data_IF_321846086029
#
_entry.id   IF_321846086029
#
_cell.length_a   1.000
_cell.length_b   1.000
_cell.length_c   1.000
_cell.angle_alpha   90.00
_cell.angle_beta   90.00
_cell.angle_gamma   90.00
#
_symmetry.space_group_name_H-M   'P 1'
#
loop_
_entity.id
_entity.type
_entity.pdbx_description
1 polymer ?
#
# COMPACT_ATOMS: atom_id res chain seq x y z
N UNK A 1 8.06 -39.72 30.90
CA UNK A 1 8.64 -39.35 32.28
C UNK A 1 10.11 -39.66 32.08
N UNK A 2 10.97 -38.33 31.16
CA UNK A 2 11.84 -38.24 30.85
C UNK A 2 12.52 -38.13 32.11
N UNK A 3 13.48 -38.74 32.94
CA UNK A 3 14.16 -39.05 33.92
C UNK A 3 15.64 -37.62 34.20
N UNK A 4 15.42 -36.86 34.78
CA UNK A 4 16.70 -36.25 35.01
C UNK A 4 17.89 -36.79 34.94
N UNK A 5 18.18 -37.89 35.01
CA UNK A 5 19.16 -38.89 34.72
C UNK A 5 19.62 -39.04 32.88
N UNK A 6 18.88 -38.60 32.52
CA UNK A 6 19.02 -38.34 30.76
C UNK A 6 19.66 -36.99 30.44
N UNK A 7 19.53 -35.66 31.25
CA UNK A 7 20.17 -34.18 31.42
C UNK A 7 21.81 -34.41 31.95
N UNK A 8 22.56 -35.22 32.34
CA UNK A 8 23.56 -35.46 33.28
C UNK A 8 24.85 -34.34 32.13
N UNK A 9 23.96 -33.83 31.20
CA UNK A 9 25.49 -33.13 30.22
C UNK A 9 24.97 -31.89 30.80
N UNK A 10 23.64 -31.64 31.22
CA UNK A 10 23.26 -30.01 31.77
C UNK A 10 24.02 -29.82 32.73
N UNK A 11 25.22 -28.87 32.50
CA UNK A 11 25.44 -28.32 33.90
C UNK A 11 24.84 -27.27 35.14
N UNK A 12 25.66 -27.48 36.14
CA UNK A 12 24.92 -26.96 37.12
C UNK A 12 24.46 -25.15 37.20
N UNK A 13 24.83 -24.39 36.38
CA UNK A 13 24.76 -23.25 35.73
C UNK A 13 23.14 -23.02 34.96
N UNK A 14 23.05 -23.50 33.86
CA UNK A 14 21.73 -24.02 32.81
C UNK A 14 20.93 -24.75 33.80
N UNK A 15 21.22 -25.87 34.91
CA UNK A 15 20.15 -26.56 35.20
C UNK A 15 19.84 -25.65 36.32
N UNK A 16 20.02 -24.31 37.18
CA UNK A 16 19.53 -23.38 38.01
C UNK A 16 18.67 -22.36 37.16
N UNK A 17 19.05 -22.35 35.76
CA UNK A 17 18.33 -21.54 35.15
C UNK A 17 17.05 -22.18 34.83
N UNK A 18 17.18 -23.20 34.21
CA UNK A 18 15.83 -24.12 33.95
C UNK A 18 14.64 -24.40 35.13
N UNK A 19 15.03 -24.97 36.30
CA UNK A 19 14.80 -24.87 37.50
C UNK A 19 14.18 -23.81 38.05
N UNK A 20 14.54 -22.45 38.01
CA UNK A 20 14.34 -21.19 38.84
C UNK A 20 12.63 -20.31 37.85
N UNK A 21 11.84 -20.66 38.87
CA UNK A 21 10.67 -19.99 38.50
C UNK A 21 10.96 -18.83 38.28
N UNK A 22 11.69 -17.84 38.22
CA UNK A 22 11.98 -16.53 37.73
C UNK A 22 12.66 -16.26 36.30
N UNK A 23 13.68 -17.33 36.05
CA UNK A 23 14.30 -17.62 35.15
C UNK A 23 13.99 -18.17 33.81
N UNK A 24 12.34 -19.64 33.79
CA UNK A 24 12.23 -20.30 33.43
C UNK A 24 10.74 -20.30 33.49
N UNK A 25 9.97 -20.81 32.75
CA UNK A 25 8.38 -20.79 32.58
C UNK A 25 8.29 -22.55 32.95
N UNK A 26 9.36 -23.36 32.78
CA UNK A 26 9.18 -24.36 32.86
C UNK A 26 9.66 -25.17 34.24
N UNK A 27 10.16 -24.09 35.10
CA UNK A 27 10.63 -24.67 36.60
C UNK A 27 11.20 -26.15 37.00
N UNK A 28 10.51 -26.41 37.69
CA UNK A 28 10.47 -27.84 38.10
C UNK A 28 10.38 -28.83 37.09
N UNK A 29 9.58 -28.42 36.23
CA UNK A 29 9.40 -29.59 34.86
C UNK A 29 10.48 -29.70 33.97
N UNK A 30 11.29 -28.59 33.76
CA UNK A 30 11.95 -28.70 32.73
C UNK A 30 12.68 -29.75 32.10
N UNK A 31 12.93 -30.97 32.94
CA UNK A 31 13.61 -32.34 32.07
C UNK A 31 12.71 -32.57 30.80
N UNK A 32 11.01 -32.54 31.21
CA UNK A 32 9.94 -33.00 30.76
C UNK A 32 9.94 -32.32 29.60
N UNK A 33 9.87 -30.96 29.70
CA UNK A 33 10.32 -29.45 28.64
C UNK A 33 10.55 -29.94 27.78
N UNK A 34 12.05 -29.73 28.30
CA UNK A 34 13.40 -29.79 27.24
C UNK A 34 14.04 -31.20 26.83
N UNK A 35 12.94 -31.88 27.00
CA UNK A 35 13.41 -33.70 26.49
C UNK A 35 12.05 -33.26 24.93
N UNK A 36 10.88 -33.10 25.39
CA UNK A 36 10.05 -33.11 24.57
C UNK A 36 10.70 -32.17 23.13
N UNK A 37 11.40 -31.17 23.42
CA UNK A 37 11.98 -29.71 22.86
C UNK A 37 12.64 -30.25 21.90
N UNK A 38 13.95 -30.78 22.24
CA UNK A 38 14.67 -31.68 21.68
C UNK A 38 13.95 -33.11 20.62
N UNK A 39 13.26 -33.63 21.52
CA UNK A 39 12.78 -34.68 20.33
C UNK A 39 12.19 -34.43 18.86
N UNK A 40 11.70 -33.05 19.35
CA UNK A 40 11.35 -32.40 17.99
C UNK A 40 12.12 -31.68 17.11
N UNK A 41 12.82 -30.83 17.62
CA UNK A 41 14.11 -30.20 16.81
C UNK A 41 15.13 -31.24 16.83
N UNK A 42 15.72 -32.09 17.28
CA UNK A 42 16.90 -33.10 17.32
C UNK A 42 16.54 -34.26 17.61
N UNK A 43 16.09 -35.31 16.69
CA UNK A 43 15.41 -36.04 16.92
C UNK A 43 16.70 -37.40 17.59
N UNK A 44 17.58 -36.78 16.71
CA UNK A 44 18.80 -37.87 17.24
C UNK A 44 19.81 -37.38 18.42
N UNK A 45 19.24 -36.48 19.35
CA UNK A 45 19.97 -35.87 20.42
C UNK A 45 20.79 -37.07 21.64
N UNK A 46 19.88 -38.18 21.82
CA UNK A 46 19.88 -38.94 22.77
C UNK A 46 21.28 -39.82 22.11
N UNK A 47 21.89 -39.64 21.01
CA UNK A 47 22.80 -40.52 20.45
C UNK A 47 24.35 -39.64 20.58
N UNK A 48 24.14 -38.15 20.60
CA UNK A 48 25.31 -37.41 20.85
C UNK A 48 25.89 -37.09 21.92
N UNK A 49 27.04 -36.77 21.36
CA UNK A 49 28.05 -36.31 22.69
C UNK A 49 27.69 -35.49 23.84
N UNK A 50 28.13 -35.65 24.75
CA UNK A 50 27.57 -34.53 26.00
C UNK A 50 27.95 -33.34 25.88
N UNK A 51 29.21 -33.24 25.11
CA UNK A 51 29.96 -31.73 24.84
C UNK A 51 29.25 -31.26 23.83
N UNK A 52 28.83 -31.75 22.69
CA UNK A 52 28.48 -31.25 21.65
C UNK A 52 26.58 -30.88 22.25
N UNK A 53 26.03 -31.61 22.99
CA UNK A 53 24.51 -31.21 23.95
C UNK A 53 24.57 -29.89 24.68
N UNK A 54 25.60 -29.86 25.68
CA UNK A 54 26.36 -28.46 26.32
C UNK A 54 26.37 -27.69 24.95
N UNK A 55 27.33 -27.47 24.31
CA UNK A 55 27.35 -26.46 23.34
C UNK A 55 26.45 -25.56 22.80
N UNK A 56 25.20 -26.87 22.14
CA UNK A 56 23.76 -26.54 21.28
C UNK A 56 23.19 -25.92 22.76
N UNK A 57 23.03 -26.35 23.93
CA UNK A 57 21.65 -25.58 25.14
C UNK A 57 22.95 -24.06 25.37
N UNK A 58 24.19 -24.14 25.35
CA UNK A 58 24.46 -22.97 26.03
C UNK A 58 24.38 -21.28 25.17
N UNK A 59 24.75 -21.49 23.62
CA UNK A 59 23.87 -20.36 22.85
C UNK A 59 22.59 -20.60 23.06
N UNK A 60 21.51 -20.96 23.36
CA UNK A 60 20.09 -21.56 23.70
C UNK A 60 19.01 -21.26 24.81
N UNK A 61 19.94 -21.35 25.91
CA UNK A 61 18.90 -21.38 27.35
C UNK A 61 18.36 -19.98 27.52
N UNK A 62 18.79 -19.50 27.31
CA UNK A 62 18.04 -17.70 27.89
C UNK A 62 16.74 -18.55 26.78
N UNK A 63 16.72 -18.33 25.73
CA UNK A 63 15.46 -17.98 24.46
C UNK A 63 14.45 -19.41 25.18
N UNK A 64 15.11 -20.85 25.43
CA UNK A 64 14.65 -21.91 25.42
C UNK A 64 14.05 -22.15 26.87
N UNK A 65 14.28 -21.46 27.57
CA UNK A 65 13.76 -21.64 29.05
C UNK A 65 12.50 -20.48 28.93
N UNK A 66 11.73 -20.17 28.16
CA UNK A 66 11.09 -19.31 28.13
C UNK A 66 11.12 -18.29 29.49
N UNK A 67 11.87 -18.14 30.14
CA UNK A 67 11.74 -17.00 31.29
C UNK A 67 11.74 -15.53 30.79
N UNK A 68 11.86 -15.53 29.48
CA UNK A 68 11.44 -14.25 29.02
C UNK A 68 9.78 -13.29 28.97
N UNK A 69 8.97 -14.61 28.79
CA UNK A 69 7.74 -14.13 28.45
C UNK A 69 7.18 -13.78 29.62
N UNK A 70 6.91 -12.47 29.62
CA UNK A 70 6.17 -12.00 31.02
C UNK A 70 5.04 -12.19 31.98
N UNK A 71 4.73 -11.67 32.76
CA UNK A 71 3.58 -12.73 33.59
C UNK A 71 2.33 -12.17 32.88
N UNK A 72 2.14 -10.87 31.99
CA UNK A 72 0.79 -10.38 30.91
C UNK A 72 0.36 -11.53 30.08
N UNK A 73 2.35 -11.98 29.23
CA UNK A 73 2.11 -13.00 27.70
C UNK A 73 2.00 -14.11 28.83
N UNK A 74 2.37 -14.37 29.92
CA UNK A 74 1.82 -15.67 30.48
C UNK A 74 0.58 -16.31 30.41
N UNK A 75 -0.26 -14.89 31.16
CA UNK A 75 -1.85 -15.33 31.25
C UNK A 75 -2.30 -15.07 30.05
N UNK A 76 -2.04 -14.27 28.96
CA UNK A 76 -2.62 -14.24 27.87
C UNK A 76 -2.61 -15.77 26.62
N UNK A 77 -1.13 -16.43 26.40
CA UNK A 77 -1.21 -17.85 26.14
C UNK A 77 -2.04 -18.52 26.95
N UNK A 78 -1.82 -18.53 28.36
CA UNK A 78 -2.34 -19.32 29.14
C UNK A 78 -4.56 -19.50 28.78
N UNK A 79 -4.72 -18.31 27.91
CA UNK A 79 -5.97 -18.32 27.08
C UNK A 79 -6.33 -19.77 26.21
N UNK A 80 -5.31 -20.00 25.54
CA UNK A 80 -5.38 -20.75 24.33
C UNK A 80 -5.02 -21.80 24.62
N UNK A 81 -6.22 -22.06 25.52
CA UNK A 81 -6.12 -23.71 25.81
C UNK A 81 -6.13 -24.76 24.75
N UNK A 82 -7.25 -24.31 23.54
CA UNK A 82 -7.28 -25.33 23.31
C UNK A 82 -5.72 -25.88 21.85
N UNK A 83 -4.84 -25.07 22.46
CA UNK A 83 -3.59 -25.56 21.49
C UNK A 83 -2.40 -26.19 22.70
N UNK A 84 -2.83 -26.47 24.14
CA UNK A 84 -2.86 -27.06 25.33
C UNK A 84 -1.82 -26.51 25.98
N UNK A 85 -0.63 -26.65 26.24
CA UNK A 85 0.38 -26.02 27.85
C UNK A 85 1.07 -25.65 26.34
N UNK A 86 1.06 -23.80 26.91
CA UNK A 86 1.87 -23.09 26.25
C UNK A 86 3.65 -23.07 26.27
N UNK A 87 3.79 -23.61 27.19
CA UNK A 87 5.55 -23.75 27.69
C UNK A 87 5.42 -25.55 26.55
N UNK A 88 4.96 -25.92 25.53
CA UNK A 88 4.92 -27.32 24.65
C UNK A 88 4.89 -26.61 23.71
N UNK A 89 4.05 -25.74 23.05
CA UNK A 89 3.54 -25.46 21.86
C UNK A 89 4.10 -24.17 21.48
N UNK A 90 4.66 -23.11 22.22
CA UNK A 90 5.43 -22.09 21.78
C UNK A 90 6.50 -22.22 21.41
N UNK A 91 7.38 -23.56 21.73
CA UNK A 91 8.68 -22.89 21.23
C UNK A 91 8.29 -24.17 19.63
N UNK A 92 7.62 -24.82 19.41
CA UNK A 92 7.57 -25.38 17.91
C UNK A 92 7.44 -24.62 17.31
N UNK A 93 5.97 -23.66 18.05
CA UNK A 93 5.60 -22.83 16.93
C UNK A 93 6.44 -21.38 16.57
N UNK A 94 7.21 -21.14 17.24
CA UNK A 94 8.09 -20.22 16.79
C UNK A 94 9.55 -21.09 15.94
N UNK A 95 10.13 -22.10 15.95
CA UNK A 95 10.94 -22.81 15.31
C UNK A 95 10.08 -22.91 13.94
N UNK A 96 9.01 -22.80 13.53
CA UNK A 96 8.02 -22.42 12.10
C UNK A 96 8.21 -21.25 11.94
N UNK A 97 7.43 -20.57 12.86
CA UNK A 97 8.03 -18.88 12.03
C UNK A 97 9.16 -18.47 12.30
N UNK A 98 9.56 -18.71 12.74
CA UNK A 98 11.28 -17.82 13.06
C UNK A 98 12.09 -19.07 13.26
N UNK A 99 13.38 -19.86 12.45
CA UNK A 99 14.17 -20.59 12.24
C UNK A 99 15.51 -20.45 13.73
N UNK A 100 15.65 -19.34 13.71
CA UNK A 100 16.60 -19.04 14.57
C UNK A 100 16.88 -18.35 15.68
N UNK A 101 15.05 -18.76 16.53
CA UNK A 101 14.38 -17.80 17.35
C UNK A 101 15.46 -18.03 18.68
N UNK A 102 15.82 -19.41 18.82
CA UNK A 102 16.38 -20.05 20.04
C UNK A 102 17.91 -19.56 19.94
N UNK A 103 18.54 -18.91 19.37
CA UNK A 103 19.34 -17.63 19.55
C UNK A 103 19.17 -16.32 20.07
N UNK A 104 18.20 -15.56 19.76
CA UNK A 104 18.02 -14.70 19.72
C UNK A 104 17.79 -14.11 21.70
N UNK A 105 17.90 -12.60 21.80
CA UNK A 105 17.97 -12.14 22.85
C UNK A 105 16.35 -12.33 23.60
N UNK A 106 16.29 -12.64 25.00
CA UNK A 106 15.37 -12.40 25.31
C UNK A 106 14.35 -10.87 25.18
N UNK A 107 14.59 -9.64 25.06
CA UNK A 107 14.33 -8.42 24.75
C UNK A 107 13.87 -8.31 23.26
N UNK A 108 14.93 -9.50 22.58
CA UNK A 108 14.10 -9.72 20.91
C UNK A 108 12.79 -10.30 21.01
N UNK A 109 13.36 -11.20 21.99
CA UNK A 109 11.69 -12.17 21.63
C UNK A 109 10.28 -11.88 22.53
N UNK A 110 10.64 -11.42 23.71
CA UNK A 110 9.73 -10.26 24.39
C UNK A 110 8.89 -9.20 23.11
N UNK A 111 9.41 -8.58 22.86
CA UNK A 111 9.24 -7.68 21.33
C UNK A 111 8.81 -8.44 20.54
N UNK A 112 8.86 -9.30 20.03
CA UNK A 112 8.16 -10.09 18.88
C UNK A 112 6.94 -10.54 19.51
N UNK A 113 6.92 -11.24 20.89
CA UNK A 113 5.63 -12.04 21.33
C UNK A 113 4.80 -10.67 21.19
N UNK A 114 4.88 -9.79 21.98
CA UNK A 114 4.23 -8.48 22.40
C UNK A 114 3.32 -8.01 21.17
N UNK A 115 4.24 -8.16 19.73
CA UNK A 115 3.56 -7.71 18.31
C UNK A 115 2.33 -8.97 17.64
N UNK A 116 2.88 -9.99 18.11
CA UNK A 116 2.69 -11.32 17.75
C UNK A 116 1.17 -11.54 18.43
N UNK A 117 1.15 -11.57 19.84
CA UNK A 117 0.17 -12.33 20.60
C UNK A 117 -1.07 -11.75 20.26
N UNK A 118 -1.13 -10.50 19.81
CA UNK A 118 -2.78 -9.95 19.48
C UNK A 118 -3.38 -10.81 18.44
N UNK A 119 -2.51 -11.34 17.31
CA UNK A 119 -2.62 -12.12 16.25
C UNK A 119 -3.13 -13.50 16.30
N UNK A 120 -2.64 -13.89 17.94
CA UNK A 120 -2.64 -15.74 18.49
C UNK A 120 -3.63 -15.74 19.25
N UNK A 121 -4.19 -14.67 19.46
CA UNK A 121 -5.74 -14.40 20.14
C UNK A 121 -6.69 -14.26 19.51
N UNK A 122 -7.40 -15.37 19.89
CA UNK A 122 -8.80 -15.35 19.21
C UNK A 122 -9.61 -14.37 19.17
N UNK A 123 -9.56 -13.48 18.16
CA UNK A 123 -10.46 -12.02 17.84
C UNK A 123 -11.16 -11.93 18.64
N UNK A 124 -11.12 -11.39 20.07
CA UNK A 124 -12.57 -11.46 20.88
C UNK A 124 -13.72 -10.88 20.33
N UNK A 125 -14.78 -12.07 20.20
CA UNK A 125 -16.12 -12.14 19.60
C UNK A 125 -17.01 -10.75 20.17
N UNK A 126 -16.35 -10.65 21.72
CA UNK A 126 -17.08 -10.22 22.62
C UNK A 126 -16.34 -8.44 22.94
N UNK A 127 -15.42 -7.97 22.29
CA UNK A 127 -14.93 -6.81 21.90
C UNK A 127 -16.10 -6.30 21.41
N UNK A 128 -16.33 -4.99 21.88
CA UNK A 128 -17.55 -3.81 21.17
C UNK A 128 -16.57 -3.65 19.88
N UNK A 129 -17.28 -3.71 18.80
CA UNK A 129 -17.03 -3.23 17.83
C UNK A 129 -15.98 -1.61 17.38
N UNK A 130 -14.73 -2.07 17.31
CA UNK A 130 -14.01 -0.82 17.34
C UNK A 130 -14.31 0.35 16.88
N UNK A 131 -14.66 1.18 17.60
CA UNK A 131 -15.07 2.24 17.36
C UNK A 131 -14.60 3.18 16.26
N UNK A 132 -15.12 3.19 15.10
CA UNK A 132 -14.56 3.75 13.90
C UNK A 132 -15.23 5.22 13.97
N UNK A 133 -13.94 6.28 13.64
CA UNK A 133 -15.03 7.29 13.92
C UNK A 133 -15.61 7.90 12.57
N UNK A 134 -14.96 7.20 11.62
CA UNK A 134 -15.68 7.41 10.42
C UNK A 134 -16.86 6.70 10.13
N UNK A 135 -17.81 6.02 11.11
CA UNK A 135 -18.90 6.11 10.96
C UNK A 135 -20.08 7.18 11.56
N UNK A 136 -19.07 7.72 12.07
CA UNK A 136 -19.72 9.30 12.55
C UNK A 136 -21.37 9.11 13.67
N UNK A 137 -21.03 7.64 14.41
CA UNK A 137 -21.92 7.62 15.61
C UNK A 137 -21.78 8.02 16.70
N UNK A 138 -20.77 9.09 17.01
CA UNK A 138 -20.48 10.00 18.02
C UNK A 138 -20.97 11.46 17.75
N UNK A 139 -21.31 11.59 16.58
CA UNK A 139 -21.85 12.91 16.20
C UNK A 139 -23.38 13.32 17.00
N UNK A 140 -23.47 14.28 17.83
CA UNK A 140 -24.81 14.11 18.98
C UNK A 140 -25.62 14.80 17.99
N UNK A 141 -26.59 14.71 18.70
CA UNK A 141 -28.08 15.29 17.45
C UNK A 141 -28.55 16.51 17.51
N UNK A 142 -27.53 17.06 18.50
CA UNK A 142 -27.14 18.92 18.33
C UNK A 142 -26.53 19.25 17.47
N UNK A 143 -25.20 18.20 16.94
CA UNK A 143 -24.30 18.62 16.03
C UNK A 143 -25.01 18.05 14.58
N UNK A 144 -25.94 17.11 14.75
CA UNK A 144 -26.58 16.72 13.56
C UNK A 144 -27.36 17.56 13.32
N UNK A 145 -27.71 18.39 13.92
CA UNK A 145 -28.79 19.88 13.69
C UNK A 145 -28.30 20.74 12.69
N UNK A 146 -26.92 20.89 13.17
CA UNK A 146 -26.41 22.09 13.14
C UNK A 146 -25.57 21.63 11.66
N UNK A 147 -25.14 20.67 11.51
CA UNK A 147 -24.45 20.22 10.46
C UNK A 147 -25.79 20.15 9.05
N UNK A 148 -26.84 19.80 9.88
CA UNK A 148 -27.76 19.46 8.42
C UNK A 148 -28.18 21.02 7.90
N UNK A 149 -27.72 21.90 8.69
CA UNK A 149 -27.81 23.61 8.12
C UNK A 149 -26.90 24.23 7.00
N UNK A 150 -26.26 23.08 6.94
CA UNK A 150 -25.11 23.12 5.83
C UNK A 150 -25.84 21.98 4.51
N UNK A 151 -26.38 21.34 5.18
CA UNK A 151 -26.82 20.64 3.49
C UNK A 151 -26.95 21.29 1.71
N UNK A 152 -27.90 21.94 2.18
CA UNK A 152 -27.98 23.20 0.70
C UNK A 152 -26.54 23.54 0.59
N UNK A 153 -25.78 23.73 0.65
CA UNK A 153 -24.37 24.15 0.16
C UNK A 153 -23.47 23.12 0.43
N UNK A 154 -23.50 21.97 1.15
CA UNK A 154 -22.14 21.12 1.01
C UNK A 154 -22.70 19.55 0.82
N UNK A 155 -23.90 19.70 1.35
CA UNK A 155 -25.16 18.28 0.28
C UNK A 155 -24.47 17.71 2.13
N UNK A 156 -24.93 16.37 1.86
CA UNK A 156 -24.83 15.36 2.88
C UNK A 156 -23.45 15.55 3.80
N UNK A 157 -23.71 16.02 4.82
CA UNK A 157 -22.54 15.85 6.05
C UNK A 157 -22.46 14.59 6.29
N UNK A 158 -22.78 13.59 5.92
CA UNK A 158 -22.41 12.22 6.65
C UNK A 158 -20.89 11.83 4.95
N UNK A 159 -21.18 12.71 3.70
CA UNK A 159 -20.61 12.32 3.13
C UNK A 159 -19.03 13.29 2.95
N UNK A 160 -19.64 14.95 3.55
CA UNK A 160 -18.24 15.90 3.39
C UNK A 160 -17.46 15.99 4.89
N UNK A 161 -18.10 15.55 5.90
CA UNK A 161 -17.49 15.82 7.21
C UNK A 161 -16.71 15.18 7.08
N UNK A 162 -16.33 13.37 6.79
CA UNK A 162 -15.03 13.17 7.18
C UNK A 162 -13.72 13.76 6.38
N UNK A 163 -14.10 14.03 4.96
CA UNK A 163 -12.66 14.59 4.09
C UNK A 163 -12.83 15.83 4.63
N UNK A 164 -13.46 16.80 5.15
CA UNK A 164 -13.30 17.78 5.68
C UNK A 164 -12.30 17.94 6.85
N UNK A 165 -12.33 16.90 7.69
CA UNK A 165 -11.90 16.43 9.18
C UNK A 165 -10.50 15.99 8.99
N UNK A 166 -9.89 15.22 7.69
CA UNK A 166 -9.20 14.83 7.20
C UNK A 166 -7.95 16.06 6.88
N UNK A 167 -8.39 17.30 6.59
CA UNK A 167 -7.93 18.40 6.50
C UNK A 167 -7.55 19.32 7.42
N UNK A 168 -8.61 19.26 8.74
CA UNK A 168 -8.70 19.86 10.21
C UNK A 168 -8.09 19.47 11.13
N UNK A 169 -7.88 17.99 10.97
CA UNK A 169 -7.22 17.03 12.06
C UNK A 169 -6.98 15.95 11.32
N UNK A 170 -5.67 15.60 10.63
CA UNK A 170 -5.49 14.27 10.34
C UNK A 170 -5.48 13.19 10.52
N UNK A 171 -4.97 13.27 12.01
CA UNK A 171 -5.50 12.07 13.22
C UNK A 171 -6.85 11.76 13.81
N UNK A 172 -7.50 12.50 13.35
CA UNK A 172 -9.28 12.41 13.64
C UNK A 172 -9.53 10.97 13.81
N UNK A 173 -9.47 10.10 13.34
CA UNK A 173 -9.57 8.70 13.00
C UNK A 173 -9.02 7.66 14.14
N UNK A 174 -8.05 8.43 14.76
CA UNK A 174 -7.94 7.75 15.85
C UNK A 174 -8.29 8.38 17.19
N UNK A 175 -8.91 9.18 16.90
CA UNK A 175 -9.64 10.06 17.88
C UNK A 175 -10.89 9.08 18.74
N UNK A 176 -10.67 9.20 19.90
CA UNK A 176 -12.02 9.00 20.96
C UNK A 176 -13.11 9.56 20.78
N UNK A 177 -14.82 9.14 20.96
CA UNK A 177 -15.85 10.26 20.90
C UNK A 177 -15.18 11.50 21.82
N UNK A 178 -14.83 11.03 22.94
CA UNK A 178 -14.44 11.64 24.14
C UNK A 178 -14.38 13.41 23.44
N UNK A 179 -13.26 12.74 22.57
CA UNK A 179 -12.21 14.02 21.86
C UNK A 179 -12.57 14.78 20.69
N UNK A 180 -13.90 13.41 19.97
CA UNK A 180 -14.48 14.60 19.00
C UNK A 180 -15.64 14.88 18.84
N UNK A 181 -16.22 14.62 20.28
CA UNK A 181 -17.50 15.23 20.26
C UNK A 181 -17.26 17.09 20.53
N UNK A 182 -16.69 17.44 21.78
CA UNK A 182 -16.52 18.81 22.08
C UNK A 182 -15.37 19.39 21.29
N UNK A 183 -14.67 18.95 20.31
CA UNK A 183 -14.13 19.34 18.95
C UNK A 183 -14.81 20.11 17.91
N UNK A 184 -15.81 19.38 17.71
CA UNK A 184 -17.01 19.64 16.77
C UNK A 184 -17.52 20.64 17.12
N UNK A 185 -18.08 20.48 18.47
CA UNK A 185 -18.69 21.79 19.12
C UNK A 185 -18.29 22.74 19.00
N UNK A 186 -16.95 23.22 19.10
CA UNK A 186 -16.36 24.53 18.73
C UNK A 186 -15.80 24.67 17.31
N UNK A 187 -16.00 23.39 16.40
CA UNK A 187 -15.64 24.14 15.10
C UNK A 187 -16.89 24.65 14.47
N UNK A 188 -17.91 23.86 14.77
CA UNK A 188 -19.25 24.21 14.03
C UNK A 188 -19.46 25.62 13.88
N UNK A 189 -19.40 26.16 14.80
CA UNK A 189 -19.31 27.91 14.79
C UNK A 189 -18.76 28.99 13.88
N UNK A 190 -17.81 28.09 13.80
CA UNK A 190 -16.26 28.71 13.32
C UNK A 190 -16.65 28.35 11.23
N UNK A 191 -17.24 27.48 11.41
CA UNK A 191 -17.76 27.43 9.90
C UNK A 191 -17.84 28.54 9.29
N UNK A 192 -17.77 28.71 7.73
CA UNK A 192 -17.89 30.21 7.45
C UNK A 192 -19.70 30.11 7.14
N UNK A 193 -20.70 30.52 6.91
CA UNK A 193 -21.61 30.98 6.75
C UNK A 193 -22.12 30.55 5.51
N UNK A 194 -22.75 29.85 5.14
CA UNK A 194 -23.39 29.12 3.79
C UNK A 194 -23.20 30.73 2.72
N UNK A 195 -22.34 30.43 1.97
CA UNK A 195 -22.31 31.24 1.11
C UNK A 195 -23.18 30.63 0.08
N UNK A 196 -23.41 31.25 -1.44
CA UNK A 196 -23.86 31.12 -2.63
C UNK A 196 -22.96 30.21 -3.16
N UNK A 197 -22.93 28.79 -3.49
CA UNK A 197 -22.31 27.93 -3.89
C UNK A 197 -21.85 28.30 -5.53
N UNK A 198 -21.09 28.83 -5.84
CA UNK A 198 -20.61 29.16 -6.96
C UNK A 198 -20.46 27.44 -7.74
N UNK A 199 -21.11 27.32 -8.52
CA UNK A 199 -20.72 25.70 -9.49
C UNK A 199 -19.47 26.43 -9.75
N UNK A 200 -18.60 25.74 -9.54
CA UNK A 200 -16.97 25.66 -9.85
C UNK A 200 -16.80 25.15 -11.39
N UNK A 201 -18.09 24.44 -11.90
CA UNK A 201 -17.86 23.88 -13.66
C UNK A 201 -18.55 25.18 -14.18
N UNK A 202 -19.21 26.32 -13.40
CA UNK A 202 -20.29 27.17 -14.14
C UNK A 202 -18.24 28.55 -14.79
N UNK A 203 -16.92 28.00 -14.01
CA UNK A 203 -15.69 28.28 -14.26
C UNK A 203 -15.51 30.04 -14.29
N UNK A 204 -16.59 30.66 -13.36
CA UNK A 204 -16.75 32.38 -12.77
C UNK A 204 -15.47 32.00 -11.87
N UNK A 205 -14.87 31.55 -11.06
CA UNK A 205 -13.76 31.94 -10.79
C UNK A 205 -12.35 32.00 -11.05
N UNK A 206 -12.56 31.71 -12.57
CA UNK A 206 -11.48 32.43 -13.64
C UNK A 206 -11.06 33.24 -13.74
N UNK A 207 -9.51 34.26 -13.23
CA UNK A 207 -9.57 35.18 -13.49
C UNK A 207 -9.28 36.10 -14.13
N UNK A 208 -9.81 37.26 -14.90
CA UNK A 208 -9.28 38.43 -16.36
C UNK A 208 -7.90 37.74 -16.45
N UNK A 209 -6.90 37.22 -16.07
CA UNK A 209 -5.75 37.02 -16.04
C UNK A 209 -5.06 35.24 -16.92
N UNK A 210 -6.17 34.47 -15.97
CA UNK A 210 -6.19 33.29 -16.41
C UNK A 210 -7.17 33.17 -17.94
N UNK A 211 -8.19 33.50 -17.77
CA UNK A 211 -8.77 33.90 -19.20
C UNK A 211 -7.94 34.24 -20.29
N UNK A 212 -6.64 35.44 -20.07
CA UNK A 212 -6.32 35.88 -21.33
C UNK A 212 -5.08 34.57 -21.44
N UNK A 213 -4.41 33.66 -20.57
CA UNK A 213 -3.39 32.76 -20.73
C UNK A 213 -4.37 31.42 -21.02
N UNK A 214 -5.64 31.15 -20.84
CA UNK A 214 -6.52 29.98 -21.75
C UNK A 214 -6.78 30.51 -22.70
N UNK A 215 -6.92 31.75 -23.25
CA UNK A 215 -7.18 31.61 -24.97
C UNK A 215 -6.17 32.04 -25.76
N UNK A 216 -4.99 32.33 -25.13
CA UNK A 216 -3.47 32.10 -25.76
C UNK A 216 -3.43 30.64 -26.31
N UNK A 217 -4.24 29.31 -25.40
CA UNK A 217 -3.45 27.96 -25.37
C UNK A 217 -4.92 27.85 -26.41
N UNK A 218 -6.13 28.59 -27.17
CA UNK A 218 -7.56 28.00 -27.49
C UNK A 218 -6.69 27.26 -28.66
N UNK A 219 -5.46 28.22 -29.57
CA UNK A 219 -5.20 27.67 -31.14
C UNK A 219 -4.43 26.46 -31.15
N UNK A 220 -4.19 25.62 -30.10
CA UNK A 220 -3.58 24.09 -29.88
C UNK A 220 -4.72 23.43 -29.42
N UNK A 221 -5.37 23.69 -28.31
CA UNK A 221 -6.40 22.88 -27.62
C UNK A 221 -7.98 22.88 -27.87
N UNK A 222 -7.48 23.97 -28.62
CA UNK A 222 -9.32 24.44 -28.44
C UNK A 222 -10.02 25.23 -27.57
N UNK A 223 -11.43 25.19 -27.66
CA UNK A 223 -12.62 26.25 -26.31
C UNK A 223 -11.64 25.72 -25.01
N UNK A 224 -11.13 26.33 -23.88
CA UNK A 224 -11.21 26.08 -22.76
C UNK A 224 -12.40 25.31 -21.97
N UNK A 225 -13.49 26.34 -22.39
CA UNK A 225 -14.85 25.90 -21.78
C UNK A 225 -15.29 24.15 -21.76
N UNK A 226 -14.49 23.87 -22.72
CA UNK A 226 -14.93 22.58 -23.10
C UNK A 226 -13.82 21.37 -22.82
N UNK A 227 -12.53 21.51 -22.31
CA UNK A 227 -11.79 21.19 -22.30
C UNK A 227 -11.37 21.35 -20.81
N UNK A 228 -10.89 22.03 -20.38
CA UNK A 228 -10.40 22.70 -18.77
C UNK A 228 -11.46 21.65 -17.72
N UNK A 229 -12.46 21.53 -17.64
CA UNK A 229 -13.04 20.67 -16.49
C UNK A 229 -12.72 19.21 -17.08
N UNK A 230 -12.96 18.71 -18.38
CA UNK A 230 -12.38 17.44 -17.92
C UNK A 230 -10.85 17.02 -17.54
N UNK A 231 -10.21 18.17 -18.12
CA UNK A 231 -8.68 17.76 -18.11
C UNK A 231 -8.59 18.28 -15.99
N UNK A 232 -9.36 19.61 -15.62
CA UNK A 232 -9.55 19.03 -14.18
C UNK A 232 -9.66 17.79 -13.02
N UNK A 233 -10.51 17.25 -14.07
CA UNK A 233 -11.18 15.61 -13.65
C UNK A 233 -10.24 14.74 -13.63
N UNK A 234 -9.04 15.13 -14.17
CA UNK A 234 -7.69 13.95 -14.57
C UNK A 234 -7.02 14.64 -13.30
N UNK A 235 -6.76 15.90 -13.47
CA UNK A 235 -5.41 16.62 -12.55
C UNK A 235 -5.81 16.41 -11.34
N UNK A 236 -7.13 16.80 -11.33
CA UNK A 236 -7.74 16.78 -9.98
C UNK A 236 -8.78 16.63 -9.17
N UNK A 237 -9.09 15.34 -9.41
CA UNK A 237 -10.33 14.84 -8.87
C UNK A 237 -11.74 15.50 -8.39
N UNK A 238 -10.95 16.10 -7.01
CA UNK A 238 -11.91 16.66 -6.50
C UNK A 238 -12.26 18.54 -6.33
N UNK A 239 -11.48 18.60 -7.59
CA UNK A 239 -11.84 20.35 -7.80
C UNK A 239 -12.82 20.99 -7.70
N UNK A 240 -13.90 20.32 -7.98
CA UNK A 240 -15.13 21.07 -8.06
C UNK A 240 -15.81 21.28 -6.70
N UNK A 241 -15.10 20.98 -5.66
CA UNK A 241 -15.75 21.06 -4.30
C UNK A 241 -14.01 22.04 -3.42
N UNK A 242 -13.00 22.52 -4.33
CA UNK A 242 -12.47 23.63 -3.89
C UNK A 242 -12.93 25.10 -4.19
N UNK A 243 -12.52 25.80 -3.11
CA UNK A 243 -12.75 27.29 -3.16
C UNK A 243 -11.73 27.81 -4.38
N UNK A 244 -12.66 28.88 -4.68
CA UNK A 244 -11.80 29.83 -6.07
C UNK A 244 -10.23 30.17 -5.42
N UNK A 245 -9.92 30.87 -4.10
CA UNK A 245 -9.03 30.75 -3.50
C UNK A 245 -7.75 29.80 -3.29
N UNK A 246 -8.33 28.52 -3.99
CA UNK A 246 -7.23 27.53 -3.93
C UNK A 246 -7.30 26.97 -5.55
N UNK A 247 -8.70 26.77 -6.04
CA UNK A 247 -8.64 26.68 -7.13
C UNK A 247 -7.15 27.68 -8.27
N UNK A 248 -7.47 29.08 -7.94
CA UNK A 248 -6.73 29.76 -8.92
C UNK A 248 -5.56 29.89 -8.85
N UNK A 249 -4.54 29.79 -7.52
CA UNK A 249 -3.01 29.25 -7.43
C UNK A 249 -2.57 28.07 -8.13
N UNK A 250 -3.42 27.21 -7.77
CA UNK A 250 -3.23 25.85 -8.36
C UNK A 250 -2.94 25.47 -10.21
N UNK A 251 -4.10 26.40 -10.45
CA UNK A 251 -4.30 26.49 -12.00
C UNK A 251 -3.08 27.36 -12.87
N UNK A 252 -3.10 28.27 -11.92
CA UNK A 252 -1.56 29.16 -12.50
C UNK A 252 -0.18 28.22 -12.69
N UNK A 253 0.00 27.05 -11.60
CA UNK A 253 0.81 26.96 -11.35
C UNK A 253 1.04 25.31 -12.89
N UNK A 254 -0.35 25.04 -12.66
CA UNK A 254 -0.47 23.63 -13.81
C UNK A 254 -0.56 24.10 -15.24
N UNK A 255 -1.00 25.31 -15.34
CA UNK A 255 -0.92 25.92 -16.61
C UNK A 255 1.03 26.34 -17.01
N UNK A 256 1.65 26.44 -16.00
CA UNK A 256 2.64 27.29 -16.02
C UNK A 256 4.15 25.94 -16.78
N UNK A 257 3.49 24.12 -16.44
CA UNK A 257 4.22 23.66 -17.26
C UNK A 257 3.57 23.38 -18.48
N UNK A 258 2.61 23.79 -19.09
CA UNK A 258 2.16 23.64 -20.45
C UNK A 258 1.85 24.58 -21.56
N UNK A 259 2.64 25.52 -21.13
CA UNK A 259 2.89 26.57 -21.58
C UNK A 259 4.35 26.17 -23.12
N UNK A 260 4.02 26.43 -24.00
CA UNK A 260 5.24 25.59 -24.93
C UNK A 260 6.21 26.58 -24.62
N UNK A 261 7.37 25.93 -24.49
CA UNK A 261 8.80 27.20 -23.99
C UNK A 261 8.87 28.26 -25.23
N UNK A 262 8.73 29.37 -25.55
CA UNK A 262 9.21 30.12 -26.15
C UNK A 262 10.70 29.91 -27.07
N UNK A 263 10.36 29.10 -28.42
CA UNK A 263 11.72 29.16 -29.02
C UNK A 263 11.79 30.61 -29.15
N UNK A 264 13.28 30.92 -29.26
CA UNK A 264 13.21 32.28 -29.45
C UNK A 264 13.23 32.78 -31.06
N UNK A 265 12.21 33.94 -31.19
CA UNK A 265 11.73 34.25 -32.22
C UNK A 265 13.05 33.85 -33.88
N UNK A 266 14.21 34.03 -33.71
CA UNK A 266 15.25 34.01 -34.73
C UNK A 266 15.17 32.68 -35.40
N UNK A 267 14.85 31.75 -35.31
CA UNK A 267 14.73 30.49 -36.16
C UNK A 267 13.82 30.18 -37.20
N UNK A 268 12.93 31.40 -37.17
CA UNK A 268 11.69 31.04 -38.60
C UNK A 268 12.00 31.96 -39.60
N UNK A 269 12.72 32.62 -39.25
CA UNK A 269 13.15 33.47 -40.58
C UNK A 269 14.14 32.74 -41.81
N UNK A 270 14.29 31.62 -41.87
CA UNK A 270 15.31 30.89 -42.53
C UNK A 270 14.44 30.26 -43.83
N UNK A 271 13.39 29.92 -43.55
CA UNK A 271 13.04 28.50 -44.43
C UNK A 271 11.77 29.03 -45.84
N UNK A 272 11.95 30.56 -46.00
CA UNK A 272 11.22 31.01 -46.83
C UNK A 272 12.14 31.14 -48.27
N UNK A 273 12.50 29.94 -49.16
CA UNK A 273 12.88 29.97 -50.56
C UNK A 273 11.85 28.96 -51.00
N UNK A 274 11.28 29.31 -52.77
CA UNK A 274 10.19 29.16 -53.28
C UNK A 274 10.99 28.26 -54.00
N UNK A 275 10.16 27.39 -54.71
CA UNK A 275 10.59 26.31 -55.74
C UNK A 275 11.55 25.30 -55.69
N UNK A 276 11.47 24.10 -55.56
CA UNK A 276 12.35 22.86 -56.31
C UNK A 276 10.78 21.80 -56.62
N UNK A 277 11.15 21.74 -58.00
CA UNK A 277 9.95 20.11 -58.62
C UNK A 277 9.66 18.89 -57.91
N UNK A 278 8.58 18.37 -58.09
CA UNK A 278 8.43 17.40 -57.16
C UNK A 278 9.58 15.95 -57.71
N UNK A 279 10.10 15.72 -56.57
CA UNK A 279 11.10 14.63 -56.66
C UNK A 279 10.09 13.72 -56.61
N UNK A 280 9.86 12.28 -57.49
CA UNK A 280 9.86 10.94 -57.12
C UNK A 280 10.74 10.12 -56.13
N UNK A 281 9.70 9.13 -55.64
CA UNK A 281 9.95 8.41 -54.47
C UNK A 281 11.13 8.68 -53.45
N UNK A 282 11.66 9.71 -52.78
CA UNK A 282 12.19 9.34 -51.48
C UNK A 282 12.01 7.69 -50.75
N UNK A 283 12.94 6.96 -51.50
CA UNK A 283 13.27 5.35 -50.70
C UNK A 283 12.76 6.31 -48.92
N UNK A 284 12.10 5.46 -48.44
CA UNK A 284 11.38 5.42 -47.02
C UNK A 284 12.77 4.14 -46.59
N UNK A 285 13.60 5.47 -45.37
CA UNK A 285 14.96 4.80 -44.71
C UNK A 285 14.27 3.05 -44.33
N UNK A 286 14.82 2.04 -44.75
CA UNK A 286 14.43 0.72 -43.71
C UNK A 286 14.27 1.11 -42.33
N UNK A 287 12.97 0.29 -41.97
CA UNK A 287 12.19 0.65 -40.77
C UNK A 287 13.19 0.23 -39.76
N UNK A 288 13.54 1.18 -38.70
CA UNK A 288 14.25 1.14 -37.52
C UNK A 288 13.64 0.01 -37.34
N UNK A 289 15.05 -1.20 -36.86
CA UNK A 289 14.83 -2.58 -35.87
C UNK A 289 13.42 -1.46 -34.90
N UNK A 290 12.58 -2.01 -34.34
CA UNK A 290 11.68 -1.62 -33.32
C UNK A 290 12.21 -2.43 -32.17
N UNK A 291 12.88 -3.45 -32.24
CA UNK A 291 13.75 -3.86 -30.93
C UNK A 291 15.13 -2.92 -30.22
N UNK A 292 15.38 -2.27 -31.15
CA UNK A 292 15.88 -0.79 -31.15
C UNK A 292 15.62 -0.22 -29.78
N UNK A 293 14.43 -0.21 -29.46
CA UNK A 293 13.48 0.59 -28.62
C UNK A 293 14.13 2.25 -28.88
N UNK A 294 14.66 2.69 -30.18
CA UNK A 294 14.44 4.41 -30.13
C UNK A 294 13.56 5.18 -30.48
N UNK A 295 12.75 4.24 -30.44
CA UNK A 295 10.87 4.99 -30.10
C UNK A 295 10.40 5.30 -29.18
N UNK A 296 10.82 5.37 -27.84
CA UNK A 296 10.78 5.42 -26.39
C UNK A 296 10.99 7.07 -26.09
N UNK A 297 10.19 7.66 -25.53
CA UNK A 297 10.05 9.09 -25.39
C UNK A 297 11.45 8.88 -23.74
N UNK A 298 11.82 10.16 -23.53
CA UNK A 298 12.95 10.58 -22.13
C UNK A 298 12.20 10.06 -21.08
N UNK A 299 11.02 10.28 -20.84
CA UNK A 299 9.55 9.71 -19.69
C UNK A 299 9.83 8.70 -19.56
N UNK A 300 9.43 7.51 -20.69
CA UNK A 300 9.64 5.92 -20.54
C UNK A 300 10.44 5.33 -20.30
N UNK A 301 11.47 6.10 -20.98
CA UNK A 301 13.09 5.41 -20.61
C UNK A 301 13.43 5.63 -19.11
N UNK A 302 13.20 6.33 -18.44
CA UNK A 302 13.46 6.96 -16.93
C UNK A 302 12.03 6.11 -16.30
N UNK A 303 11.17 5.41 -16.74
CA UNK A 303 10.23 5.08 -15.82
C UNK A 303 10.92 3.77 -16.51
N UNK A 304 11.23 3.10 -17.14
CA UNK A 304 11.66 1.66 -17.18
C UNK A 304 13.20 1.58 -16.59
N UNK A 305 13.57 2.41 -16.39
CA UNK A 305 15.42 2.27 -15.59
C UNK A 305 14.59 2.27 -14.21
N UNK A 306 14.05 3.36 -13.84
CA UNK A 306 13.06 2.55 -12.45
C UNK A 306 12.72 1.38 -11.86
N UNK A 307 12.58 0.52 -12.99
CA UNK A 307 12.07 -0.85 -12.88
C UNK A 307 13.64 -1.91 -13.42
N UNK A 308 14.60 -1.16 -13.45
CA UNK A 308 15.61 -1.93 -13.85
C UNK A 308 16.04 -2.72 -12.11
N UNK A 309 15.95 -1.98 -10.76
CA UNK A 309 16.33 -2.21 -9.38
C UNK A 309 15.10 -3.42 -9.65
N UNK A 310 14.17 -3.65 -10.01
CA UNK A 310 12.59 -4.77 -9.56
C UNK A 310 12.97 -5.63 -10.41
N UNK A 311 13.22 -5.08 -12.03
CA UNK A 311 13.33 -6.75 -13.05
C UNK A 311 14.78 -7.21 -13.79
N UNK A 312 15.88 -6.20 -13.27
CA UNK A 312 17.09 -6.03 -14.34
C UNK A 312 16.87 -5.43 -15.59
N UNK A 313 17.63 -6.28 -16.36
CA UNK A 313 17.52 -5.59 -17.84
C UNK A 313 16.22 -5.34 -18.67
N UNK A 314 15.68 -3.86 -18.11
CA UNK A 314 13.98 -4.23 -18.97
C UNK A 314 13.83 -4.25 -20.78
N UNK A 315 15.07 -4.19 -21.27
CA UNK A 315 15.49 -4.53 -22.74
C UNK A 315 14.69 -5.34 -23.09
N UNK A 316 15.31 -7.07 -22.72
CA UNK A 316 14.68 -8.29 -22.67
C UNK A 316 13.32 -8.80 -22.51
N UNK A 317 13.30 -8.24 -20.82
CA UNK A 317 11.70 -8.12 -20.23
C UNK A 317 10.90 -7.52 -21.31
N UNK A 318 11.50 -6.55 -21.94
CA UNK A 318 10.09 -5.62 -22.75
C UNK A 318 9.88 -5.76 -23.80
N UNK A 319 10.92 -6.82 -24.62
CA UNK A 319 10.87 -7.29 -25.59
C UNK A 319 9.77 -8.85 -25.50
N UNK A 320 10.31 -8.92 -24.90
CA UNK A 320 9.34 -10.81 -24.07
C UNK A 320 8.11 -10.43 -23.69
N UNK A 321 7.60 -9.47 -23.09
CA UNK A 321 6.72 -8.86 -23.03
C UNK A 321 5.62 -8.30 -24.09
N UNK A 322 6.25 -7.39 -25.12
CA UNK A 322 5.73 -7.00 -26.31
C UNK A 322 5.47 -8.39 -27.32
N UNK A 323 6.31 -9.17 -26.87
CA UNK A 323 6.35 -10.62 -27.92
C UNK A 323 4.89 -10.68 -27.73
N UNK A 324 4.72 -11.41 -26.34
CA UNK A 324 3.72 -12.01 -25.30
C UNK A 324 1.98 -11.64 -25.52
N UNK A 325 2.35 -9.97 -25.03
CA UNK A 325 0.64 -9.53 -24.98
C UNK A 325 0.28 -8.76 -26.50
N UNK A 326 1.36 -8.57 -27.26
CA UNK A 326 1.26 -7.84 -29.01
C UNK A 326 1.83 -8.38 -29.69
N UNK A 327 1.81 -9.52 -30.13
CA UNK A 327 2.54 -9.77 -31.38
C UNK A 327 2.51 -9.61 -32.25
N UNK A 328 1.99 -8.59 -32.91
CA UNK A 328 1.90 -7.58 -33.91
C UNK A 328 3.11 -6.21 -33.68
N UNK A 329 3.35 -5.53 -32.53
CA UNK A 329 3.95 -5.26 -32.52
C UNK A 329 5.36 -4.35 -33.66
N UNK A 330 5.63 -4.99 -33.94
CA UNK A 330 7.29 -4.91 -34.55
C UNK A 330 6.50 -4.56 -36.38
N UNK A 331 5.42 -4.27 -36.31
CA UNK A 331 4.81 -3.91 -37.53
C UNK A 331 3.63 -2.39 -37.31
N UNK A 332 3.98 -1.93 -36.07
CA UNK A 332 3.14 -0.95 -35.62
C UNK A 332 4.35 0.49 -35.52
N UNK A 333 3.68 1.51 -36.57
CA UNK A 333 4.32 2.63 -36.39
C UNK A 333 4.76 2.81 -34.80
N UNK A 334 6.06 4.10 -34.38
CA UNK A 334 6.80 4.64 -33.29
C UNK A 334 5.47 5.32 -32.84
N UNK A 335 4.66 5.94 -33.32
CA UNK A 335 3.17 6.46 -32.30
C UNK A 335 2.64 5.82 -31.76
N UNK A 336 2.12 4.51 -32.76
CA UNK A 336 1.05 3.51 -31.93
C UNK A 336 2.21 2.80 -30.75
N UNK A 337 3.16 2.77 -30.73
CA UNK A 337 3.96 1.82 -29.66
C UNK A 337 3.86 2.77 -28.65
N UNK A 338 4.32 3.80 -28.44
CA UNK A 338 4.46 5.13 -27.64
C UNK A 338 2.98 5.13 -27.01
N UNK A 339 2.02 5.30 -27.28
CA UNK A 339 0.55 5.30 -26.94
C UNK A 339 0.03 4.25 -26.24
N UNK A 340 0.60 2.73 -26.84
CA UNK A 340 0.28 1.53 -25.75
C UNK A 340 0.93 1.74 -24.81
N UNK A 341 2.15 2.23 -24.63
CA UNK A 341 2.95 1.84 -23.52
C UNK A 341 2.68 3.04 -22.46
N UNK A 342 2.20 3.94 -22.92
CA UNK A 342 1.84 5.04 -21.59
C UNK A 342 0.56 4.21 -21.01
N UNK A 343 -0.22 3.69 -21.89
CA UNK A 343 -1.47 3.05 -21.24
C UNK A 343 -0.96 2.09 -20.25
N UNK A 344 0.23 0.84 -20.66
CA UNK A 344 0.08 -0.19 -19.92
C UNK A 344 1.72 0.09 -18.80
N UNK A 345 2.27 1.12 -18.86
CA UNK A 345 3.66 1.14 -18.33
C UNK A 345 3.46 0.77 -16.76
N UNK A 346 2.48 2.06 -16.60
CA UNK A 346 1.98 2.11 -15.25
C UNK A 346 1.21 0.57 -14.52
N UNK A 347 0.79 -0.42 -15.76
CA UNK A 347 0.95 -1.43 -15.02
C UNK A 347 1.67 -1.94 -14.76
N UNK A 348 2.70 -2.20 -15.94
CA UNK A 348 3.65 -3.05 -16.43
C UNK A 348 4.44 -3.08 -15.01
N UNK A 349 4.70 -1.75 -14.19
CA UNK A 349 5.34 -1.39 -13.10
C UNK A 349 5.20 -2.27 -11.93
N UNK A 350 3.52 -3.08 -11.82
CA UNK A 350 3.29 -3.37 -10.78
C UNK A 350 3.92 -5.21 -11.05
N UNK A 351 4.51 -5.61 -9.98
CA UNK A 351 5.53 -7.00 -9.50
C UNK A 351 4.13 -8.13 -10.46
N UNK A 352 4.82 -9.10 -10.61
CA UNK A 352 4.20 -10.17 -11.06
C UNK A 352 3.74 -11.07 -10.28
N UNK A 353 4.15 -11.27 -9.10
CA UNK A 353 4.23 -11.98 -7.67
C UNK A 353 2.39 -11.82 -7.20
N UNK A 354 1.93 -12.73 -6.47
CA UNK A 354 1.07 -12.83 -5.32
C UNK A 354 1.05 -11.72 -4.72
N UNK A 355 1.88 -10.59 -4.58
CA UNK A 355 1.87 -9.08 -4.04
C UNK A 355 1.05 -8.17 -5.13
N UNK A 356 0.89 -8.58 -6.27
CA UNK A 356 -0.67 -8.00 -7.11
C UNK A 356 -1.71 -8.30 -6.42
N UNK A 357 -2.10 -9.47 -6.38
CA UNK A 357 -2.99 -10.15 -5.88
C UNK A 357 -3.68 -9.41 -4.23
N UNK A 358 -2.83 -9.35 -3.53
CA UNK A 358 -2.55 -8.98 -2.08
C UNK A 358 -2.68 -7.27 -2.31
N UNK A 359 -2.39 -6.35 -3.33
CA UNK A 359 -2.61 -5.38 -3.60
C UNK A 359 -3.61 -4.66 -3.71
N UNK A 360 -4.69 -5.53 -4.96
CA UNK A 360 -5.59 -5.30 -5.47
C UNK A 360 -6.75 -5.76 -4.24
N UNK A 361 -6.58 -7.03 -3.78
CA UNK A 361 -7.23 -7.83 -2.63
C UNK A 361 -7.03 -6.04 -1.12
N UNK A 362 -5.97 -5.90 -0.97
CA UNK A 362 -6.01 -4.69 -0.19
C UNK A 362 -6.52 -3.27 -0.30
N UNK A 363 -6.54 -3.23 -1.88
CA UNK A 363 -7.17 -1.80 -2.19
C UNK A 363 -8.89 -2.19 -2.23
N UNK A 364 -9.20 -3.48 -2.55
CA UNK A 364 -10.99 -3.86 -2.44
C UNK A 364 -11.25 -4.27 -1.09
N UNK A 365 -10.48 -4.10 -0.06
CA UNK A 365 -10.78 -4.02 1.07
C UNK A 365 -10.88 -3.07 2.11
N UNK A 366 -10.49 -1.91 1.08
CA UNK A 366 -11.04 -0.66 1.48
C UNK A 366 -12.26 -0.12 0.75
N UNK A 367 -12.46 -0.98 0.00
CA UNK A 367 -13.76 -0.59 -0.45
C UNK A 367 -14.80 -2.18 -0.13
N UNK A 368 -16.20 -1.09 0.43
CA UNK A 368 -17.45 -2.44 1.21
C UNK A 368 -18.40 -2.86 0.42
N UNK A 369 -18.55 -2.04 -0.79
CA UNK A 369 -18.91 -2.55 -2.35
C UNK A 369 -18.55 -3.60 -3.34
N UNK A 370 -17.01 -3.24 -3.26
CA UNK A 370 -16.21 -4.34 -3.62
C UNK A 370 -16.01 -5.18 -3.03
N UNK A 371 -15.70 -5.47 -1.83
CA UNK A 371 -15.51 -6.50 -0.71
C UNK A 371 -16.92 -7.95 -0.41
N UNK A 372 -18.12 -7.05 -0.68
CA UNK A 372 -19.60 -7.86 -1.24
C UNK A 372 -19.55 -8.13 -2.32
N UNK A 373 -18.75 -7.59 -3.26
CA UNK A 373 -18.72 -8.22 -5.01
C UNK A 373 -17.32 -9.43 -4.91
N UNK A 374 -16.45 -9.48 -4.46
CA UNK A 374 -15.80 -10.08 -4.05
C UNK A 374 -16.10 -11.52 -3.86
N UNK A 375 -16.37 -11.18 -2.55
CA UNK A 375 -17.41 -12.07 -1.51
C UNK A 375 -18.49 -13.33 -2.11
N UNK A 376 -19.19 -12.67 -3.46
CA UNK A 376 -20.13 -13.55 -3.89
C UNK A 376 -19.36 -14.23 -4.96
N UNK A 377 -17.70 -13.91 -5.58
CA UNK A 377 -17.22 -14.66 -6.54
C UNK A 377 -16.42 -15.70 -5.81
N UNK A 378 -16.08 -16.88 -6.09
CA UNK A 378 -15.14 -17.88 -5.96
C UNK A 378 -13.91 -17.99 -6.54
N UNK A 379 -12.74 -17.87 -5.63
CA UNK A 379 -11.27 -17.84 -6.43
C UNK A 379 -11.53 -17.46 -7.64
N UNK A 380 -11.66 -18.79 -8.19
CA UNK A 380 -11.57 -19.15 -9.75
C UNK A 380 -12.72 -18.01 -10.61
N UNK A 381 -13.83 -17.68 -10.41
CA UNK A 381 -14.50 -16.73 -10.87
C UNK A 381 -13.57 -15.14 -11.03
N UNK A 382 -13.01 -15.43 -9.67
CA UNK A 382 -12.11 -13.33 -9.35
C UNK A 382 -10.71 -13.67 -10.36
N UNK A 383 -10.22 -14.64 -10.51
CA UNK A 383 -9.38 -15.09 -11.54
C UNK A 383 -9.75 -14.99 -12.80
N UNK A 384 -10.63 -15.06 -13.08
CA UNK A 384 -11.34 -14.92 -14.62
C UNK A 384 -11.76 -13.91 -14.67
N UNK A 385 -12.27 -13.26 -13.84
CA UNK A 385 -13.01 -11.59 -13.98
C UNK A 385 -11.74 -11.02 -14.33
N UNK A 386 -10.44 -11.08 -13.58
CA UNK A 386 -8.91 -10.25 -13.49
C UNK A 386 -8.69 -10.52 -14.93
N UNK A 387 -8.53 -11.91 -15.46
CA UNK A 387 -8.13 -12.10 -16.60
C UNK A 387 -8.71 -11.55 -17.66
N UNK A 388 -10.17 -11.88 -17.50
CA UNK A 388 -11.06 -10.95 -18.89
C UNK A 388 -11.33 -9.32 -18.88
N UNK A 389 -10.71 -8.82 -17.36
CA UNK A 389 -10.36 -7.05 -17.70
C UNK A 389 -9.18 -6.89 -18.18
N UNK A 390 -8.35 -7.72 -17.72
CA UNK A 390 -6.82 -7.61 -18.57
C UNK A 390 -6.71 -7.91 -19.70
N UNK A 391 -7.22 -8.76 -20.16
CA UNK A 391 -7.74 -9.13 -21.67
C UNK A 391 -8.23 -8.00 -22.31
N UNK A 392 -9.34 -7.27 -22.33
CA UNK A 392 -9.82 -6.20 -22.53
C UNK A 392 -9.11 -5.32 -22.92
N UNK A 393 -8.58 -4.85 -21.87
CA UNK A 393 -7.37 -3.93 -22.05
C UNK A 393 -6.39 -3.62 -22.88
N UNK A 394 -5.80 -5.52 -22.90
CA UNK A 394 -5.04 -5.82 -23.70
C UNK A 394 -5.64 -5.65 -25.80
N UNK A 395 -6.65 -5.82 -25.92
CA UNK A 395 -7.63 -5.86 -27.23
C UNK A 395 -7.86 -4.45 -27.94
#
# INVERSE_FOLDING_TARGET
MTDVEAFRWVDEDHQRQLESSSTSAWGSAWPEYLGRYLDHTWSSWQQESDDTLREWLRERIDAVALGWVTATQQSQLGTLTDRGDWREWLPRQLDEWWADWAKASPGELTAWLDGGLASLLPADETAEPAFDARELTWVTPSQSAALEAYTPERGDWRTWLPGQLDIWWPDWTTASPDDLTPWLDNALPSLPPPGPQQDARALTWVTPELVERLDAMNRTKGDWHDWLPGQLDIWWPDWTTASPDNLVPWLVTALAGLEPADEPADQQEQAAAPNAEPQPDQDLPAAADPRSFEWLTEEQLTQLNELYEIRGDWHDWLGDELDRRRPDWPTLPPGALVAWLNDVIGLLALPESDDFLDAVLGALEQDEEMLELAASLSPDELAQVLDDVLSTIAA
#
